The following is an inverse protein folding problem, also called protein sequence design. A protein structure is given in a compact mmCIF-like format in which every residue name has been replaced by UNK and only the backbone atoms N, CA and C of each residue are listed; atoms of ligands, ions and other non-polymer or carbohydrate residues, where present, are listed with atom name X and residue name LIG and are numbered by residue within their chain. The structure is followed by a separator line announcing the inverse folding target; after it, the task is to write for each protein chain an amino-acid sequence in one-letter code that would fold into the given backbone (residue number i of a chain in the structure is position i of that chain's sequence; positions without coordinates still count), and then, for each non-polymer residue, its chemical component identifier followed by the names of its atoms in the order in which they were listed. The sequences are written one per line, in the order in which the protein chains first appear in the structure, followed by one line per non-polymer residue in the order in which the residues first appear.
data_IF_310231988318
#
_entry.id   IF_310231988318
#
_cell.length_a   1.000
_cell.length_b   1.000
_cell.length_c   1.000
_cell.angle_alpha   90.00
_cell.angle_beta   90.00
_cell.angle_gamma   90.00
#
_symmetry.space_group_name_H-M   'P 1'
#
loop_
_entity.id
_entity.type
_entity.pdbx_description
1 polymer ?
#
# COMPACT_ATOMS: atom_id res chain seq x y z
N UNK A 1 -19.58 5.65 2.55
CA UNK A 1 -19.28 6.56 2.58
C UNK A 1 -17.74 6.47 2.47
N UNK A 2 -16.57 6.72 1.39
CA UNK A 2 -15.62 6.31 2.05
C UNK A 2 -15.09 7.70 2.16
N UNK A 3 -14.60 8.18 3.76
CA UNK A 3 -14.05 9.30 3.32
C UNK A 3 -12.54 9.93 2.96
N UNK A 4 -12.71 9.91 1.88
CA UNK A 4 -11.02 10.62 1.26
C UNK A 4 -10.19 11.42 2.45
N UNK A 5 -9.29 10.73 3.02
CA UNK A 5 -8.30 11.20 4.23
C UNK A 5 -7.96 12.26 3.54
N UNK A 6 -8.08 13.00 4.28
CA UNK A 6 -8.27 14.94 4.22
C UNK A 6 -6.69 14.71 4.37
N UNK A 7 -6.60 16.20 3.16
CA UNK A 7 -5.41 16.88 2.77
C UNK A 7 -4.37 16.76 4.45
N UNK A 8 -3.30 15.88 4.84
CA UNK A 8 -2.43 16.33 5.52
C UNK A 8 -1.59 17.94 5.41
N UNK A 9 -1.79 18.85 6.78
CA UNK A 9 -1.06 19.94 6.53
C UNK A 9 0.39 19.47 6.92
N UNK A 10 1.05 20.19 6.76
CA UNK A 10 3.24 19.95 7.73
C UNK A 10 3.14 20.02 8.75
N UNK A 11 2.29 20.32 9.67
CA UNK A 11 1.94 20.78 10.74
C UNK A 11 1.51 19.39 11.73
N UNK A 12 0.64 18.57 10.68
CA UNK A 12 0.10 16.88 11.08
C UNK A 12 0.76 15.86 11.06
N UNK A 13 1.76 16.36 9.89
CA UNK A 13 3.51 15.34 9.70
C UNK A 13 4.34 15.63 11.03
N UNK A 14 4.13 16.82 11.33
CA UNK A 14 5.05 17.63 12.33
C UNK A 14 5.03 16.22 13.79
N UNK A 15 3.49 16.71 14.20
CA UNK A 15 3.19 15.93 15.49
C UNK A 15 2.85 14.47 15.80
N UNK A 16 2.81 14.47 14.29
CA UNK A 16 2.54 12.59 14.06
C UNK A 16 4.30 12.12 14.12
N UNK A 17 5.38 12.88 13.64
CA UNK A 17 6.54 12.44 13.96
C UNK A 17 6.96 12.23 15.36
N UNK A 18 6.35 13.40 15.59
CA UNK A 18 6.40 13.54 17.73
C UNK A 18 6.24 12.36 18.11
N UNK A 19 4.23 12.22 17.88
CA UNK A 19 4.48 11.26 18.57
C UNK A 19 5.36 9.55 18.60
N UNK A 20 5.40 9.49 17.02
CA UNK A 20 6.07 7.99 17.21
C UNK A 20 7.29 8.21 17.62
N UNK A 21 8.52 9.19 17.67
CA UNK A 21 9.47 9.45 18.52
C UNK A 21 9.39 9.04 20.18
N UNK A 22 8.54 9.86 20.61
CA UNK A 22 7.70 9.56 21.63
C UNK A 22 7.54 8.16 22.44
N UNK A 23 7.26 7.32 21.42
CA UNK A 23 6.93 5.47 21.80
C UNK A 23 8.41 4.80 21.14
N UNK A 24 8.77 5.10 19.72
CA UNK A 24 10.06 4.55 19.04
C UNK A 24 10.95 4.98 19.15
N UNK A 25 11.57 6.60 19.80
CA UNK A 25 12.72 6.74 19.61
C UNK A 25 12.58 7.82 18.32
N UNK A 26 13.80 8.36 18.41
CA UNK A 26 14.29 9.27 16.63
C UNK A 26 14.41 8.56 15.52
N UNK A 27 14.70 7.21 15.88
CA UNK A 27 15.38 6.03 14.57
C UNK A 27 14.11 5.11 15.23
N UNK A 28 13.60 5.38 13.63
CA UNK A 28 12.40 4.48 13.44
C UNK A 28 12.84 3.03 13.03
N UNK A 29 12.29 1.87 12.78
CA UNK A 29 12.34 0.65 12.26
C UNK A 29 12.37 0.84 11.09
N UNK A 30 13.21 0.84 9.83
CA UNK A 30 13.51 0.24 8.28
C UNK A 30 12.08 -0.66 8.32
N UNK A 31 11.64 -0.56 7.58
CA UNK A 31 10.74 -1.99 6.62
C UNK A 31 11.11 -2.61 5.60
N UNK A 32 10.89 -3.36 4.79
CA UNK A 32 11.79 -3.87 3.70
C UNK A 32 10.29 -3.50 2.50
N UNK A 33 9.73 -2.61 0.97
CA UNK A 33 9.44 -3.00 0.33
C UNK A 33 8.67 -3.94 0.15
N UNK A 34 8.67 -5.11 0.68
CA UNK A 34 7.51 -6.27 0.93
C UNK A 34 7.04 -7.00 1.83
N UNK A 35 7.03 -5.73 2.90
CA UNK A 35 6.55 -5.93 4.11
C UNK A 35 5.45 -4.77 4.07
N UNK A 36 5.33 -4.39 2.74
CA UNK A 36 4.67 -2.47 3.29
C UNK A 36 3.45 -3.02 2.27
N UNK A 37 2.44 -3.87 2.87
CA UNK A 37 1.49 -3.53 2.02
C UNK A 37 0.96 -2.79 1.01
N UNK A 38 0.95 -2.66 -0.31
CA UNK A 38 0.88 -1.90 -1.02
C UNK A 38 -0.82 -1.37 -1.13
N UNK A 39 -0.36 -0.24 -0.69
CA UNK A 39 -2.51 0.67 -0.85
C UNK A 39 -2.71 0.40 -2.78
N UNK A 40 -3.64 -0.54 -2.98
CA UNK A 40 -3.74 -0.95 -3.62
C UNK A 40 -4.84 0.63 -4.40
N UNK A 41 -4.24 0.98 -4.62
CA UNK A 41 -4.99 2.06 -5.89
C UNK A 41 -5.75 1.35 -6.05
N UNK A 42 -7.30 1.45 -6.05
CA UNK A 42 -8.31 0.73 -6.37
C UNK A 42 -8.78 0.86 -7.90
N UNK A 43 -7.82 1.80 -8.80
CA UNK A 43 -7.85 2.00 -10.06
C UNK A 43 -7.02 0.21 -11.00
N UNK A 44 -6.08 -0.48 -10.00
CA UNK A 44 -5.17 -1.15 -10.99
C UNK A 44 -5.94 -2.51 -10.72
N UNK A 45 -7.35 -2.97 -9.66
CA UNK A 45 -7.50 -4.55 -9.66
C UNK A 45 -8.20 -5.04 -11.43
N UNK A 46 -8.58 -4.37 -11.90
CA UNK A 46 -8.75 -4.35 -13.50
C UNK A 46 -7.52 -4.74 -14.26
N UNK A 47 -6.60 -3.89 -14.25
CA UNK A 47 -5.17 -4.63 -14.79
C UNK A 47 -5.00 -5.65 -14.34
N UNK A 48 -4.88 -5.69 -12.85
CA UNK A 48 -3.76 -6.75 -12.44
C UNK A 48 -4.40 -8.05 -12.60
N UNK A 49 -6.27 -8.20 -12.59
CA UNK A 49 -7.00 -9.70 -13.41
C UNK A 49 -6.98 -9.82 -14.62
N UNK A 50 -6.72 -8.69 -15.29
CA UNK A 50 -6.31 -8.85 -16.96
C UNK A 50 -4.85 -9.99 -17.11
N UNK A 51 -3.59 -9.53 -16.49
CA UNK A 51 -2.03 -9.48 -16.52
C UNK A 51 -2.57 -11.06 -15.66
N UNK A 52 -2.85 -11.53 -14.95
CA UNK A 52 -3.41 -12.28 -14.32
C UNK A 52 -3.83 -13.72 -15.67
N UNK A 53 -4.75 -13.33 -16.20
CA UNK A 53 -5.56 -14.10 -17.11
C UNK A 53 -4.67 -14.22 -18.36
N UNK A 54 -3.97 -13.47 -18.84
CA UNK A 54 -2.58 -13.14 -19.93
C UNK A 54 -1.64 -14.44 -19.59
N UNK A 55 -1.62 -14.80 -18.28
CA UNK A 55 -0.64 -15.75 -17.78
C UNK A 55 -0.44 -17.27 -17.66
N UNK A 56 -2.11 -17.48 -18.31
CA UNK A 56 -2.56 -18.86 -18.57
C UNK A 56 -2.12 -19.76 -18.98
N UNK A 57 -1.20 -20.66 -18.94
CA UNK A 57 -0.51 -21.45 -20.01
C UNK A 57 -1.31 -22.10 -20.81
N UNK A 58 -0.71 -22.41 -22.01
CA UNK A 58 -1.91 -22.75 -23.40
C UNK A 58 -3.01 -23.84 -23.26
N UNK A 59 -2.08 -25.19 -22.15
CA UNK A 59 -2.44 -26.26 -22.10
C UNK A 59 -3.35 -26.32 -20.85
N UNK A 60 -3.86 -24.96 -20.06
CA UNK A 60 -4.84 -25.00 -18.83
C UNK A 60 -6.20 -25.11 -19.44
N UNK A 61 -6.10 -26.31 -20.68
CA UNK A 61 -7.83 -26.20 -21.44
C UNK A 61 -7.61 -27.97 -21.67
N UNK A 62 -7.91 -28.37 -20.67
CA UNK A 62 -8.18 -30.02 -20.67
C UNK A 62 -8.40 -30.72 -19.58
N UNK A 63 -9.71 -30.28 -19.27
CA UNK A 63 -10.91 -31.26 -19.34
C UNK A 63 -12.44 -30.94 -18.92
#
# INVERSE_FOLDING_TARGET
MSETPGEKTPRDEVERKRRLAEVFGDVLPDTTSDEREQQSDAADESARDSWYRDQVPPHHGER
#
